data_IF_923033315926
#
_entry.id   IF_923033315926
#
_cell.length_a   1.000
_cell.length_b   1.000
_cell.length_c   1.000
_cell.angle_alpha   90.00
_cell.angle_beta   90.00
_cell.angle_gamma   90.00
#
_symmetry.space_group_name_H-M   'P 1'
#
loop_
_entity.id
_entity.type
_entity.pdbx_description
1 polymer ?
#
# COMPACT_ATOMS: atom_id res chain seq x y z
N UNK A 1 13.53 8.15 -21.42
CA UNK A 1 13.18 7.51 -20.07
C UNK A 1 13.83 8.80 -19.28
N UNK A 2 12.74 9.10 -18.18
CA UNK A 2 12.97 9.46 -16.74
C UNK A 2 12.80 9.00 -15.74
N UNK A 3 13.28 9.00 -14.45
CA UNK A 3 13.28 8.65 -13.49
C UNK A 3 12.64 9.51 -12.31
N UNK A 4 11.65 9.82 -11.30
CA UNK A 4 10.88 10.83 -10.21
C UNK A 4 11.55 9.89 -9.09
N UNK A 5 11.55 10.44 -8.09
CA UNK A 5 11.87 9.97 -6.94
C UNK A 5 11.31 10.71 -5.52
N UNK A 6 10.72 10.07 -4.97
CA UNK A 6 9.42 10.73 -3.75
C UNK A 6 10.46 9.92 -2.50
N UNK A 7 10.45 10.93 -1.50
CA UNK A 7 10.71 10.35 -0.12
C UNK A 7 9.26 10.17 0.62
N UNK A 8 9.22 9.24 0.84
CA UNK A 8 8.06 8.32 1.63
C UNK A 8 8.07 8.47 3.14
N UNK A 9 7.58 8.86 4.36
CA UNK A 9 8.02 8.73 5.63
C UNK A 9 6.39 8.29 6.55
N UNK A 10 6.85 7.42 7.09
CA UNK A 10 5.81 6.54 7.96
C UNK A 10 5.51 7.47 9.25
N UNK A 11 4.42 7.88 9.70
CA UNK A 11 4.08 9.02 10.56
C UNK A 11 3.29 8.47 11.93
N UNK A 12 3.31 6.67 11.57
CA UNK A 12 3.32 5.66 13.61
C UNK A 12 1.73 4.89 13.26
N UNK A 13 1.55 4.16 13.87
CA UNK A 13 0.17 3.40 14.07
C UNK A 13 -0.34 3.51 15.77
N UNK A 14 -1.67 2.89 15.79
CA UNK A 14 -2.01 2.71 16.81
C UNK A 14 -1.63 0.84 16.96
N UNK A 15 -1.79 0.64 18.06
CA UNK A 15 -1.64 -0.71 18.54
C UNK A 15 -2.67 -0.91 19.84
N UNK A 16 -3.85 -1.75 19.42
CA UNK A 16 -4.34 -2.22 20.37
C UNK A 16 -5.29 -4.08 20.44
N UNK A 17 -5.02 -4.34 21.44
CA UNK A 17 -5.38 -5.67 21.95
C UNK A 17 -7.55 -6.11 21.62
N UNK A 18 -7.37 -6.99 20.63
CA UNK A 18 -8.81 -7.70 20.50
C UNK A 18 -8.79 -8.76 20.86
N UNK A 19 -10.21 -9.12 21.75
CA UNK A 19 -10.35 -10.47 22.12
C UNK A 19 -11.87 -10.81 20.92
N UNK A 20 -11.27 -11.76 20.38
CA UNK A 20 -12.27 -12.38 19.69
C UNK A 20 -12.34 -14.17 19.79
N UNK A 21 -13.72 -14.62 19.97
CA UNK A 21 -13.61 -16.15 20.13
C UNK A 21 -12.63 -16.43 21.18
N UNK A 22 -12.33 -16.09 22.43
CA UNK A 22 -11.39 -16.49 23.19
C UNK A 22 -10.21 -15.65 23.16
N UNK A 23 -9.86 -15.97 22.17
CA UNK A 23 -8.16 -15.50 21.23
C UNK A 23 -8.16 -14.34 21.06
N UNK A 24 -6.65 -13.52 22.16
CA UNK A 24 -6.16 -12.24 22.19
C UNK A 24 -5.09 -11.99 20.70
N UNK A 25 -5.63 -11.20 20.05
CA UNK A 25 -5.20 -10.32 18.47
C UNK A 25 -4.29 -9.33 19.26
N UNK A 26 -3.47 -8.39 17.77
CA UNK A 26 -2.97 -7.62 17.62
C UNK A 26 -3.71 -6.86 16.75
N UNK A 27 -4.08 -5.45 16.79
CA UNK A 27 -4.81 -4.54 15.72
C UNK A 27 -3.83 -3.23 15.44
N UNK A 28 -3.56 -3.50 14.36
CA UNK A 28 -2.67 -2.17 13.95
C UNK A 28 -3.72 -1.33 13.15
N UNK A 29 -3.83 0.13 13.28
CA UNK A 29 -4.42 0.94 12.82
C UNK A 29 -3.62 1.85 12.17
N UNK A 30 -3.80 2.89 11.49
CA UNK A 30 -3.08 4.31 10.79
C UNK A 30 -3.99 5.04 10.73
N UNK A 31 -3.86 6.47 10.39
CA UNK A 31 -4.84 7.33 10.35
C UNK A 31 -5.32 7.69 8.85
N UNK A 32 -6.20 7.82 8.55
CA UNK A 32 -6.54 7.81 7.15
C UNK A 32 -6.27 7.05 6.14
N UNK A 33 -5.90 5.66 6.28
CA UNK A 33 -5.44 4.67 5.42
C UNK A 33 -6.01 3.79 5.42
N UNK A 34 -6.05 2.61 4.68
CA UNK A 34 -7.20 1.45 4.37
C UNK A 34 -6.35 0.17 4.95
N UNK A 35 -6.66 -1.14 4.37
CA UNK A 35 -6.07 -2.20 5.66
C UNK A 35 -6.56 -2.60 4.37
N UNK A 36 -5.13 -4.10 4.44
CA UNK A 36 -5.38 -5.31 3.20
C UNK A 36 -6.58 -6.15 3.51
N UNK A 37 -7.41 -6.57 1.79
CA UNK A 37 -8.79 -6.71 2.77
C UNK A 37 -8.70 -8.37 1.94
N UNK A 38 -7.53 -8.97 1.93
CA UNK A 38 -7.47 -10.61 1.51
C UNK A 38 -7.91 -11.47 3.12
N UNK A 39 -9.13 -12.05 3.14
CA UNK A 39 -10.10 -12.74 3.89
C UNK A 39 -8.87 -13.72 4.45
N UNK A 40 -8.31 -14.24 6.16
CA UNK A 40 -7.63 -14.66 6.74
C UNK A 40 -6.71 -14.29 6.84
N UNK A 41 -6.20 -13.32 6.03
CA UNK A 41 -4.46 -12.64 5.75
C UNK A 41 -4.81 -11.83 7.37
N UNK A 42 -3.71 -11.20 7.70
CA UNK A 42 -3.28 -10.56 8.67
C UNK A 42 -4.23 -9.16 8.02
N UNK A 43 -4.86 -8.79 8.93
CA UNK A 43 -5.09 -7.48 9.11
C UNK A 43 -4.10 -6.38 8.98
N UNK A 44 -3.18 -5.84 8.42
CA UNK A 44 -2.33 -4.67 8.12
C UNK A 44 -2.49 -3.28 7.32
N UNK A 45 -2.22 -2.26 7.93
CA UNK A 45 -2.55 -1.10 7.54
C UNK A 45 -1.62 -1.48 6.14
N UNK A 46 -2.50 -0.47 4.80
CA UNK A 46 -2.46 0.37 3.81
C UNK A 46 -2.47 1.52 3.43
N UNK A 47 -1.66 2.34 3.07
CA UNK A 47 -1.27 3.34 2.31
C UNK A 47 -1.35 3.64 0.91
N UNK A 48 -2.63 4.18 0.07
CA UNK A 48 -2.94 4.88 -0.96
C UNK A 48 -1.62 6.28 -1.50
N UNK A 49 -1.16 6.30 -2.33
CA UNK A 49 -0.69 7.16 -2.37
C UNK A 49 -0.60 7.79 -4.64
N UNK A 50 -0.59 9.20 -4.69
CA UNK A 50 -0.83 9.36 -5.82
C UNK A 50 0.42 10.36 -6.20
N UNK A 51 1.11 9.92 -7.51
CA UNK A 51 2.17 10.87 -8.05
C UNK A 51 1.61 11.50 -9.39
N UNK A 52 1.86 12.79 -9.40
CA UNK A 52 1.55 13.31 -10.77
C UNK A 52 2.90 12.77 -11.45
N UNK A 53 2.09 12.95 -12.43
CA UNK A 53 2.80 12.37 -14.15
C UNK A 53 2.64 12.99 -15.12
N UNK A 54 3.41 13.49 -16.43
CA UNK A 54 3.55 14.40 -17.28
C UNK A 54 2.10 13.20 -18.03
N UNK A 55 0.87 14.28 -18.64
CA UNK A 55 0.57 14.05 -19.40
C UNK A 55 0.80 13.09 -20.45
N UNK A 56 2.07 13.29 -21.32
CA UNK A 56 2.58 12.32 -22.51
C UNK A 56 3.46 11.47 -21.81
N UNK A 57 3.56 10.74 -20.65
CA UNK A 57 4.06 9.97 -19.84
C UNK A 57 3.15 8.58 -20.12
N UNK A 58 4.43 7.63 -20.11
CA UNK A 58 4.08 6.20 -20.31
C UNK A 58 4.66 5.57 -18.58
N UNK A 59 3.81 5.01 -17.65
CA UNK A 59 4.53 4.54 -16.67
C UNK A 59 5.12 3.05 -17.21
N UNK A 60 6.58 2.49 -16.45
CA UNK A 60 7.38 1.30 -17.12
C UNK A 60 7.71 0.94 -15.53
N UNK A 61 7.96 1.65 -14.56
CA UNK A 61 8.22 0.52 -13.50
C UNK A 61 8.35 1.49 -12.23
N UNK A 62 8.25 0.55 -11.34
CA UNK A 62 8.34 1.31 -9.69
C UNK A 62 9.58 0.56 -9.16
N UNK A 63 9.83 0.92 -8.71
CA UNK A 63 11.55 0.83 -7.66
C UNK A 63 11.52 1.11 -6.33
N UNK A 64 11.52 0.47 -5.48
CA UNK A 64 12.12 1.07 -3.44
C UNK A 64 13.46 0.46 -3.92
N UNK A 65 13.78 2.05 -3.57
CA UNK A 65 15.29 2.29 -3.35
C UNK A 65 15.49 2.46 -1.34
N UNK A 66 16.34 3.52 -0.87
CA UNK A 66 16.90 3.19 0.43
C UNK A 66 15.37 3.17 0.97
N UNK A 67 15.37 2.26 2.07
CA UNK A 67 14.49 1.89 3.02
C UNK A 67 14.91 1.77 4.15
N UNK A 68 14.76 2.39 5.14
CA UNK A 68 14.92 2.59 6.94
C UNK A 68 13.57 1.60 7.55
N UNK A 69 13.93 0.43 8.04
CA UNK A 69 12.62 -0.45 8.76
C UNK A 69 13.13 -0.69 10.27
N UNK A 70 12.74 -0.51 11.13
CA UNK A 70 12.55 -1.20 12.18
C UNK A 70 11.66 -2.31 12.50
N UNK A 71 12.20 -3.37 13.34
CA UNK A 71 11.60 -4.73 14.03
C UNK A 71 10.74 -4.69 14.96
N UNK A 72 9.88 -4.79 15.28
CA UNK A 72 8.56 -4.58 16.63
C UNK A 72 8.05 -5.69 16.95
N UNK A 73 8.51 -5.93 18.09
CA UNK A 73 7.86 -7.46 18.90
C UNK A 73 6.36 -6.68 19.12
N UNK A 74 5.43 -8.12 18.89
CA UNK A 74 3.99 -8.03 19.37
C UNK A 74 3.93 -9.24 20.13
N UNK A 75 2.54 -8.98 21.04
CA UNK A 75 2.79 -9.79 21.87
C UNK A 75 2.30 -10.88 21.82
N UNK A 76 0.86 -10.26 20.82
CA UNK A 76 -0.06 -11.39 20.37
C UNK A 76 -0.30 -11.42 19.03
N UNK A 77 -1.16 -12.65 18.32
CA UNK A 77 -1.00 -12.38 16.55
C UNK A 77 -1.39 -11.55 16.01
N UNK A 78 -1.53 -10.67 14.97
CA UNK A 78 -2.11 -9.85 14.13
C UNK A 78 -3.36 -10.58 14.00
N UNK A 79 -4.30 -9.80 13.98
CA UNK A 79 -6.24 -10.56 13.88
C UNK A 79 -6.06 -10.78 12.10
N UNK A 80 -6.48 -11.84 12.06
CA UNK A 80 -6.91 -12.16 10.80
C UNK A 80 -7.85 -10.95 10.05
N UNK A 81 -8.39 -10.50 8.93
CA UNK A 81 -9.24 -10.26 7.85
C UNK A 81 -10.34 -11.07 8.21
N UNK A 82 -11.67 -10.57 9.11
CA UNK A 82 -12.98 -11.41 9.43
C UNK A 82 -13.53 -12.09 7.90
N UNK A 83 -14.47 -13.55 7.56
CA UNK A 83 -15.33 -13.35 6.81
C UNK A 83 -16.24 -12.40 6.87
N UNK A 84 -16.93 -11.85 5.35
CA UNK A 84 -18.12 -11.23 5.64
C UNK A 84 -19.31 -11.87 6.12
N UNK A 85 -19.70 -10.70 6.91
CA UNK A 85 -20.89 -10.76 7.75
C UNK A 85 -22.30 -10.21 7.29
N UNK A 86 -23.31 -10.43 7.60
CA UNK A 86 -24.15 -9.32 7.36
C UNK A 86 -24.45 -8.38 8.48
N UNK A 87 -24.87 -7.63 8.68
CA UNK A 87 -25.46 -6.59 9.83
C UNK A 87 -26.14 -7.05 10.63
N UNK A 88 -25.61 -7.53 12.25
CA UNK A 88 -26.31 -8.11 13.20
C UNK A 88 -25.61 -9.64 13.22
N UNK A 89 -24.77 -9.77 12.47
CA UNK A 89 -24.05 -11.42 12.56
C UNK A 89 -22.98 -11.30 13.25
N UNK A 90 -22.09 -11.83 14.25
CA UNK A 90 -20.74 -11.94 14.75
C UNK A 90 -19.89 -12.35 13.54
N UNK A 91 -18.71 -11.89 13.85
CA UNK A 91 -17.43 -11.51 12.82
C UNK A 91 -16.99 -12.89 12.74
N UNK A 92 -16.82 -13.35 12.33
CA UNK A 92 -15.73 -14.29 12.43
C UNK A 92 -14.51 -14.48 11.61
N UNK A 93 -13.38 -14.72 12.78
CA UNK A 93 -11.96 -14.90 12.25
C UNK A 93 -11.72 -15.92 12.15
N UNK A 94 -11.04 -16.37 11.22
CA UNK A 94 -10.20 -17.56 10.52
C UNK A 94 -8.61 -17.09 10.15
N UNK A 95 -7.92 -17.48 10.32
CA UNK A 95 -6.70 -17.77 9.78
C UNK A 95 -5.85 -18.38 8.89
N UNK A 96 -5.70 -17.23 7.86
CA UNK A 96 -5.29 -18.59 6.58
C UNK A 96 -3.39 -18.59 7.39
N UNK A 97 -3.78 -20.18 7.26
CA UNK A 97 -2.48 -21.03 7.57
C UNK A 97 -1.50 -20.90 6.50
N UNK A 98 -1.38 -20.69 5.81
CA UNK A 98 -0.57 -20.43 5.04
C UNK A 98 0.04 -19.44 4.74
N UNK A 99 -0.41 -18.38 5.09
CA UNK A 99 0.22 -17.23 5.84
C UNK A 99 1.11 -16.85 6.90
N UNK A 100 0.23 -17.67 8.02
CA UNK A 100 0.08 -17.53 9.89
C UNK A 100 1.62 -18.66 10.18
N UNK A 101 1.23 -19.77 9.50
CA UNK A 101 2.68 -20.46 10.05
C UNK A 101 3.33 -20.47 9.16
N UNK A 102 3.54 -19.34 8.23
CA UNK A 102 4.75 -19.49 7.18
C UNK A 102 6.05 -18.53 7.87
N UNK A 103 7.48 -18.39 7.79
CA UNK A 103 8.36 -17.97 8.43
C UNK A 103 9.01 -16.56 7.59
N UNK A 104 8.00 -16.29 6.54
CA UNK A 104 8.14 -15.27 5.77
C UNK A 104 7.03 -14.38 5.63
N UNK A 105 8.19 -12.98 5.36
CA UNK A 105 7.25 -11.88 5.39
C UNK A 105 6.44 -11.07 4.76
N UNK A 106 5.17 -10.72 5.33
CA UNK A 106 3.99 -10.78 4.90
C UNK A 106 3.19 -8.98 4.99
N UNK A 107 2.96 -8.02 4.23
CA UNK A 107 2.88 -8.95 2.68
C UNK A 107 4.40 -8.51 2.34
N UNK A 108 4.83 -9.50 0.90
CA UNK A 108 6.37 -9.46 0.53
C UNK A 108 6.89 -8.07 0.17
N UNK A 109 5.99 -7.40 -0.47
CA UNK A 109 6.37 -5.98 -1.31
C UNK A 109 6.38 -5.20 -0.38
N UNK A 110 6.84 -3.71 0.50
CA UNK A 110 6.57 -2.85 0.93
C UNK A 110 5.53 -1.62 0.38
N UNK A 111 6.28 -2.09 -1.73
CA UNK A 111 5.08 -0.99 -2.20
C UNK A 111 4.84 -1.65 -3.73
N UNK A 112 3.37 -1.55 -4.17
CA UNK A 112 3.05 -2.37 -5.37
C UNK A 112 2.36 -0.77 -6.15
N UNK A 113 2.90 -1.10 -7.47
CA UNK A 113 2.13 -0.38 -8.38
C UNK A 113 0.97 -0.92 -8.62
N UNK A 114 -0.56 0.11 -8.58
CA UNK A 114 -1.64 -0.60 -8.55
C UNK A 114 -2.35 -0.31 -9.95
N UNK A 115 -2.43 1.15 -9.96
CA UNK A 115 -2.52 1.72 -11.34
C UNK A 115 -2.01 3.44 -12.15
N UNK A 116 -2.42 3.10 -13.02
CA UNK A 116 -2.16 4.77 -13.83
C UNK A 116 -3.65 5.67 -13.62
N UNK A 117 -3.90 6.34 -13.67
CA UNK A 117 -5.09 7.36 -13.10
C UNK A 117 -5.71 8.76 -13.79
N UNK A 118 -6.68 9.10 -13.80
CA UNK A 118 -6.57 10.70 -13.72
C UNK A 118 -7.83 11.03 -12.62
N UNK A 119 -6.99 12.17 -12.16
CA UNK A 119 -7.54 12.94 -10.90
C UNK A 119 -8.06 14.35 -11.03
N UNK A 120 -9.19 14.64 -11.16
CA UNK A 120 -8.88 16.28 -11.81
C UNK A 120 -8.65 16.30 -12.94
N UNK A 121 -8.24 15.86 -13.78
CA UNK A 121 -8.01 16.20 -14.88
C UNK A 121 -6.36 16.04 -15.34
N UNK A 122 -6.20 15.39 -13.89
CA UNK A 122 -3.74 15.24 -14.02
C UNK A 122 -3.89 13.65 -13.79
N UNK A 123 -2.69 13.40 -14.74
CA UNK A 123 -2.97 12.11 -15.05
C UNK A 123 -1.59 11.76 -13.63
N UNK A 124 -1.67 10.62 -12.60
CA UNK A 124 -1.10 9.91 -11.36
C UNK A 124 -1.29 8.52 -11.78
N UNK A 125 0.10 8.09 -11.10
CA UNK A 125 0.33 6.45 -10.55
C UNK A 125 0.03 6.60 -9.16
N UNK A 126 -0.90 5.36 -9.15
CA UNK A 126 -1.47 5.04 -7.90
C UNK A 126 -0.64 4.35 -7.46
N UNK A 127 -0.01 4.49 -6.48
CA UNK A 127 0.89 3.36 -5.49
C UNK A 127 0.20 2.71 -4.15
N UNK A 128 0.28 1.25 -3.81
CA UNK A 128 0.00 1.01 -2.32
C UNK A 128 1.22 0.54 -1.67
N UNK A 129 1.24 1.28 -0.52
CA UNK A 129 2.27 1.19 0.09
C UNK A 129 1.69 0.33 1.55
N UNK A 130 2.95 -0.89 2.04
CA UNK A 130 2.81 -1.28 3.08
C UNK A 130 3.56 -0.82 3.90
N UNK A 131 3.45 -0.19 5.26
CA UNK A 131 4.15 0.12 5.88
C UNK A 131 4.58 -0.39 7.14
N UNK A 132 3.67 -1.51 7.49
CA UNK A 132 3.74 -2.42 8.68
C UNK A 132 3.62 -3.74 7.80
N UNK A 133 4.60 -4.51 8.21
CA UNK A 133 4.62 -6.16 7.36
C UNK A 133 4.92 -6.97 8.78
N UNK A 134 4.62 -8.16 8.50
CA UNK A 134 4.22 -9.17 9.18
C UNK A 134 5.11 -10.41 9.22
N UNK A 135 5.85 -10.47 10.30
CA UNK A 135 6.63 -12.00 10.54
C UNK A 135 5.51 -12.78 11.38
N UNK A 136 4.59 -14.05 10.57
CA UNK A 136 3.60 -14.33 11.68
C UNK A 136 4.33 -15.16 12.80
N UNK A 137 5.54 -16.41 12.40
CA UNK A 137 5.75 -16.99 13.39
C UNK A 137 6.45 -16.60 14.58
N UNK A 138 7.19 -15.21 13.90
CA UNK A 138 8.33 -14.86 14.74
C UNK A 138 7.60 -13.72 15.61
N UNK A 139 6.31 -12.95 15.52
CA UNK A 139 5.61 -12.13 16.15
C UNK A 139 6.25 -10.88 15.69
N UNK A 140 6.76 -10.66 14.85
CA UNK A 140 7.67 -9.54 14.69
C UNK A 140 6.93 -8.65 13.59
N UNK A 141 6.89 -7.51 13.61
CA UNK A 141 6.70 -6.10 12.41
C UNK A 141 8.02 -5.66 12.41
N UNK A 142 7.59 -5.63 11.00
CA UNK A 142 8.68 -4.97 10.16
C UNK A 142 8.32 -3.76 9.59
N UNK A 143 8.33 -2.53 9.97
CA UNK A 143 7.60 -1.05 9.87
C UNK A 143 8.86 -0.11 9.65
N UNK A 144 8.14 0.89 8.29
CA UNK A 144 8.81 1.79 7.68
C UNK A 144 9.14 3.00 8.48
N UNK A 145 10.25 3.43 8.26
CA UNK A 145 10.28 4.61 9.04
C UNK A 145 10.01 5.47 7.34
N UNK A 146 11.32 5.46 6.84
CA UNK A 146 11.50 6.38 5.61
C UNK A 146 12.15 5.65 4.24
N UNK A 147 11.47 5.71 3.32
CA UNK A 147 11.88 5.35 2.00
C UNK A 147 11.74 5.70 1.01
N UNK A 148 12.45 5.69 -0.26
CA UNK A 148 13.17 6.22 -1.55
C UNK A 148 11.71 5.35 -2.79
N UNK A 149 10.92 6.35 -3.15
CA UNK A 149 10.00 5.44 -4.27
C UNK A 149 10.44 5.97 -5.03
N UNK A 150 11.25 4.98 -6.56
CA UNK A 150 11.48 5.80 -8.10
C UNK A 150 10.68 5.12 -8.88
N UNK A 151 10.04 6.63 -9.84
CA UNK A 151 8.91 6.36 -10.43
C UNK A 151 9.81 6.21 -12.04
N UNK A 152 9.43 5.22 -12.72
CA UNK A 152 10.22 5.34 -14.35
C UNK A 152 9.33 5.35 -15.34
N UNK A 153 8.81 6.21 -16.13
CA UNK A 153 8.45 6.85 -17.12
C UNK A 153 9.12 7.15 -18.40
N UNK A 154 8.36 6.81 -19.47
CA UNK A 154 8.82 7.34 -20.26
C UNK A 154 7.77 8.48 -21.45
N UNK A 155 8.62 9.13 -22.19
CA UNK A 155 7.69 10.52 -22.30
C UNK A 155 7.83 10.39 -24.26
N UNK A 156 6.40 10.31 -25.03
CA UNK A 156 5.29 10.18 -25.68
C UNK A 156 6.41 11.64 -26.84
N UNK A 157 6.90 11.47 -27.88
CA UNK A 157 7.17 12.33 -29.09
C UNK A 157 5.75 12.74 -29.17
N UNK A 158 4.90 12.01 -29.46
CA UNK A 158 3.78 12.31 -30.57
C UNK A 158 2.87 13.63 -29.83
N UNK A 159 2.91 13.46 -28.76
CA UNK A 159 2.21 14.35 -27.62
C UNK A 159 2.46 15.76 -27.81
N UNK A 160 3.99 15.50 -28.25
CA UNK A 160 4.81 17.04 -28.04
C UNK A 160 4.60 17.62 -30.05
N UNK A 161 4.11 16.51 -30.58
CA UNK A 161 3.96 17.29 -31.99
C UNK A 161 2.47 17.23 -32.04
N UNK A 162 1.35 16.95 -31.40
CA UNK A 162 0.15 17.35 -31.28
C UNK A 162 -0.25 18.14 -30.55
N UNK A 163 0.59 18.94 -29.65
CA UNK A 163 0.70 19.25 -28.62
C UNK A 163 0.05 21.24 -29.41
N UNK A 164 0.36 21.33 -30.21
CA UNK A 164 0.46 22.66 -30.89
C UNK A 164 -1.33 22.80 -30.78
N UNK A 165 -1.92 24.07 -30.06
CA UNK A 165 -3.16 24.32 -29.63
C UNK A 165 -3.60 24.96 -30.95
N UNK A 166 -4.38 24.32 -31.88
CA UNK A 166 -5.21 24.23 -33.05
C UNK A 166 -6.79 25.93 -32.13
N UNK A 167 -6.15 27.10 -33.16
CA UNK A 167 -6.75 28.33 -33.12
C UNK A 167 -8.17 27.92 -33.95
N UNK A 168 -9.08 27.69 -33.55
CA UNK A 168 -10.46 27.65 -34.57
C UNK A 168 -11.00 29.18 -34.12
N UNK A 169 -10.97 29.93 -35.38
CA UNK A 169 -11.39 30.88 -35.42
C UNK A 169 -13.14 31.01 -35.86
N UNK A 170 -14.14 31.45 -35.30
CA UNK A 170 -15.73 31.50 -34.93
C UNK A 170 -15.82 32.57 -35.85
N UNK A 171 -15.74 32.99 -37.03
CA UNK A 171 -16.04 34.76 -37.38
C UNK A 171 -17.54 34.73 -37.52
#
# INVERSE_FOLDING_TARGET
IKTLQIAYEFHGYWEETLVCQGEKYCKIEIEGGGHLQTVGAPNLPQEGIYVNIPENAKFLNLQVGECHEKTIEVEYPIAPNPLPALEGEELLYRKDSTIYDSGSLFPAEVAVFSAVRRIGGVKVVHILVNPVRYYPVQRQLQVVETMILKITYELSEETDTIGEPRHHRFG
#
